data_IF_198455954110
#
_entry.id   IF_198455954110
#
_cell.length_a   1.000
_cell.length_b   1.000
_cell.length_c   1.000
_cell.angle_alpha   90.00
_cell.angle_beta   90.00
_cell.angle_gamma   90.00
#
_symmetry.space_group_name_H-M   'P 1'
#
loop_
_entity.id
_entity.type
_entity.pdbx_description
1 polymer ?
#
# COMPACT_ATOMS: atom_id res chain seq x y z
N UNK A 1 27.22 15.85 7.25
CA UNK A 1 25.35 15.20 6.82
C UNK A 1 25.30 15.54 5.55
N UNK A 2 25.45 14.74 4.34
CA UNK A 2 25.11 14.52 3.12
C UNK A 2 24.65 13.03 2.66
N UNK A 3 23.58 12.42 3.56
CA UNK A 3 22.92 10.97 3.19
C UNK A 3 21.86 11.31 2.96
N UNK A 4 20.90 12.57 2.81
CA UNK A 4 19.38 12.62 2.74
C UNK A 4 19.03 12.56 1.56
N UNK A 5 20.01 12.75 0.17
CA UNK A 5 19.48 13.02 -1.17
C UNK A 5 19.50 12.23 -2.18
N UNK A 6 19.22 10.85 -1.96
CA UNK A 6 18.78 9.76 -2.79
C UNK A 6 17.72 8.99 -2.77
N UNK A 7 16.66 9.75 -1.79
CA UNK A 7 15.49 8.59 -1.44
C UNK A 7 14.01 8.82 -2.72
N UNK A 8 14.22 7.69 -3.47
CA UNK A 8 13.33 7.36 -4.35
C UNK A 8 11.70 6.98 -3.25
N UNK A 9 10.87 6.81 -3.95
CA UNK A 9 9.83 5.83 -3.43
C UNK A 9 10.18 5.10 -2.66
N UNK A 10 10.85 4.09 -3.31
CA UNK A 10 11.03 2.82 -2.11
C UNK A 10 12.24 3.24 -0.80
N UNK A 11 12.82 4.14 -0.74
CA UNK A 11 13.49 4.46 0.34
C UNK A 11 12.33 4.66 1.39
N UNK A 12 11.21 5.52 1.38
CA UNK A 12 10.39 5.83 2.06
C UNK A 12 9.50 4.33 2.26
N UNK A 13 9.14 3.51 1.04
CA UNK A 13 8.25 2.61 1.41
C UNK A 13 8.83 1.46 2.44
N UNK A 14 10.50 1.43 2.24
CA UNK A 14 11.16 0.10 3.20
C UNK A 14 11.42 0.70 4.23
N UNK A 15 11.32 2.42 4.76
CA UNK A 15 11.27 2.80 6.02
C UNK A 15 10.00 2.86 6.67
N UNK A 16 8.58 2.50 6.21
CA UNK A 16 7.45 2.91 7.25
C UNK A 16 7.15 0.92 7.00
N UNK A 17 7.71 -0.02 6.28
CA UNK A 17 7.95 -1.18 6.29
C UNK A 17 8.71 -1.46 7.53
N UNK A 18 9.85 -0.99 8.00
CA UNK A 18 10.88 -1.47 9.03
C UNK A 18 9.66 -1.05 10.36
N UNK A 19 9.70 0.51 9.93
CA UNK A 19 8.68 1.02 11.55
C UNK A 19 7.68 0.03 11.79
N UNK A 20 7.12 -0.45 10.71
CA UNK A 20 5.64 -1.16 10.88
C UNK A 20 6.09 -2.46 11.24
N UNK A 21 6.84 -3.40 11.17
CA UNK A 21 7.34 -4.31 11.66
C UNK A 21 7.94 -4.38 13.43
N UNK A 22 8.57 -3.38 13.09
CA UNK A 22 9.27 -3.07 14.58
C UNK A 22 8.32 -2.64 15.66
N UNK A 23 6.90 -2.20 15.55
CA UNK A 23 6.26 -1.89 16.31
C UNK A 23 4.92 -3.23 16.44
N UNK A 24 5.34 -4.17 15.59
CA UNK A 24 4.69 -4.87 15.61
C UNK A 24 5.17 -5.97 16.75
N UNK A 25 6.62 -6.40 16.36
CA UNK A 25 7.57 -6.99 17.24
C UNK A 25 7.23 -6.55 18.57
N UNK A 26 7.61 -5.26 18.82
CA UNK A 26 7.39 -4.09 20.45
C UNK A 26 5.92 -4.95 20.62
N UNK A 27 5.10 -5.09 20.38
CA UNK A 27 3.78 -5.24 20.41
C UNK A 27 3.37 -6.88 21.06
N UNK A 28 4.23 -7.74 20.26
CA UNK A 28 3.84 -9.07 20.63
C UNK A 28 5.61 -9.82 22.03
N UNK A 29 6.66 -7.84 22.51
CA UNK A 29 7.28 -8.44 22.93
C UNK A 29 7.03 -7.68 24.82
N UNK A 30 5.85 -6.64 24.58
CA UNK A 30 5.81 -6.11 25.78
C UNK A 30 5.03 -6.48 26.87
N UNK A 31 4.99 -7.00 27.88
CA UNK A 31 4.77 -7.68 29.05
C UNK A 31 3.89 -6.27 29.71
N UNK A 32 2.32 -6.87 29.97
CA UNK A 32 2.02 -6.06 31.24
C UNK A 32 0.95 -4.83 31.34
N UNK A 33 0.86 -3.69 30.36
CA UNK A 33 -0.17 -3.30 29.65
C UNK A 33 0.13 -2.86 28.06
N UNK A 34 -0.83 -3.40 27.87
CA UNK A 34 -0.86 -2.55 25.86
C UNK A 34 -1.41 -1.14 26.07
N UNK A 35 -0.50 -0.13 26.27
CA UNK A 35 -0.68 1.12 25.73
C UNK A 35 -1.21 1.62 24.69
N UNK A 36 -2.49 2.63 25.17
CA UNK A 36 -3.03 3.07 23.92
C UNK A 36 -2.74 3.97 22.83
N UNK A 37 -1.54 4.35 23.42
CA UNK A 37 -0.26 5.12 22.30
C UNK A 37 0.17 4.43 21.48
N UNK A 38 0.56 3.19 21.85
CA UNK A 38 0.85 2.03 21.13
C UNK A 38 0.40 1.29 19.85
N UNK A 39 -0.97 0.96 20.48
CA UNK A 39 -2.47 0.94 19.82
C UNK A 39 -2.64 2.17 18.34
N UNK A 40 -2.16 3.06 18.38
CA UNK A 40 -2.81 4.22 17.96
C UNK A 40 -1.38 4.19 17.27
N UNK A 41 -0.35 3.93 17.56
CA UNK A 41 0.80 4.21 16.35
C UNK A 41 0.71 2.49 15.50
N UNK A 42 0.85 1.90 16.25
CA UNK A 42 0.48 0.50 15.45
C UNK A 42 -0.61 0.50 14.08
N UNK A 43 -1.91 1.38 14.24
CA UNK A 43 -2.87 1.50 13.78
C UNK A 43 -3.17 2.56 12.60
N UNK A 44 -2.11 3.35 12.93
CA UNK A 44 -1.31 4.26 11.70
C UNK A 44 -0.34 3.86 10.97
N UNK A 45 0.63 2.99 11.60
CA UNK A 45 1.62 2.43 10.69
C UNK A 45 1.15 2.03 9.75
N UNK A 46 0.02 0.73 9.88
CA UNK A 46 -0.87 0.05 8.82
C UNK A 46 -1.10 0.95 8.00
N UNK A 47 -2.11 1.37 8.50
CA UNK A 47 -2.65 2.70 7.49
C UNK A 47 -1.99 3.38 6.57
N UNK A 48 -0.33 4.22 6.86
CA UNK A 48 0.62 4.73 6.24
C UNK A 48 1.06 3.71 5.72
N UNK A 49 1.47 2.41 5.85
CA UNK A 49 2.06 1.28 4.78
C UNK A 49 0.83 0.91 3.55
N UNK A 50 -0.55 1.39 3.98
CA UNK A 50 -1.27 1.18 2.83
C UNK A 50 -1.32 1.88 1.90
N UNK A 51 -1.47 3.02 2.41
CA UNK A 51 -1.50 4.99 1.77
C UNK A 51 -0.13 4.80 1.27
N UNK A 52 1.11 4.29 1.35
CA UNK A 52 2.31 4.21 0.61
C UNK A 52 2.23 3.35 -0.82
N UNK A 53 1.91 2.10 0.03
CA UNK A 53 1.61 0.95 -1.61
C UNK A 53 0.92 1.67 -2.65
N UNK A 54 -0.38 2.69 -2.04
CA UNK A 54 -0.97 3.13 -3.32
C UNK A 54 -0.29 4.25 -4.41
N UNK A 55 0.26 5.03 -3.15
CA UNK A 55 1.04 6.07 -3.57
C UNK A 55 2.39 5.93 -5.05
N UNK A 56 2.95 4.67 -4.28
CA UNK A 56 4.03 3.98 -4.86
C UNK A 56 3.51 3.48 -6.21
N UNK A 57 2.64 2.73 -6.40
CA UNK A 57 1.86 2.12 -7.84
C UNK A 57 1.08 3.21 -8.35
N UNK A 58 0.57 4.12 -7.64
CA UNK A 58 0.24 5.11 -9.21
C UNK A 58 0.91 6.30 -9.28
N UNK A 59 2.54 6.25 -8.85
CA UNK A 59 3.71 6.90 -9.39
C UNK A 59 4.19 6.02 -10.79
N UNK A 60 4.04 4.13 -10.31
CA UNK A 60 4.68 3.41 -11.49
C UNK A 60 3.43 3.57 -12.18
N UNK A 61 2.10 3.37 -12.34
CA UNK A 61 0.77 3.74 -13.21
C UNK A 61 1.23 4.58 -14.23
N UNK A 62 1.59 5.89 -14.07
CA UNK A 62 1.80 6.80 -13.96
C UNK A 62 2.73 6.78 -14.89
N UNK A 63 3.48 6.48 -14.70
CA UNK A 63 4.92 6.37 -15.46
C UNK A 63 4.73 5.19 -16.70
N UNK A 64 4.48 4.54 -16.40
CA UNK A 64 4.07 3.31 -17.78
C UNK A 64 3.04 3.39 -18.59
N UNK A 65 2.48 4.59 -18.21
CA UNK A 65 1.53 5.36 -19.27
C UNK A 65 2.06 5.92 -20.02
N UNK A 66 2.71 7.15 -19.39
CA UNK A 66 3.68 8.34 -20.14
C UNK A 66 4.77 8.09 -21.07
N UNK A 67 5.16 6.42 -20.69
CA UNK A 67 6.16 5.95 -21.64
C UNK A 67 5.37 5.36 -22.78
N UNK A 68 4.13 4.28 -22.64
CA UNK A 68 3.87 3.18 -23.14
C UNK A 68 2.18 3.30 -23.25
N UNK A 69 1.30 4.32 -22.75
CA UNK A 69 0.10 4.32 -22.95
C UNK A 69 -0.62 3.34 -23.17
N UNK A 70 -0.57 2.64 -21.33
CA UNK A 70 -0.62 0.95 -21.01
C UNK A 70 -2.48 1.19 -20.94
N UNK A 71 -2.91 2.76 -20.37
CA UNK A 71 -4.62 2.53 -19.71
C UNK A 71 -4.63 3.59 -20.25
N UNK A 72 -6.27 3.12 -20.88
CA UNK A 72 -7.17 3.77 -21.19
C UNK A 72 -8.46 4.15 -20.09
N UNK A 73 -8.32 5.82 -19.77
CA UNK A 73 -9.32 5.92 -18.73
C UNK A 73 -10.75 6.49 -19.54
N UNK A 74 -11.93 6.49 -18.57
CA UNK A 74 -13.13 7.11 -19.63
C UNK A 74 -13.20 8.49 -19.57
N UNK A 75 -13.52 8.76 -20.52
CA UNK A 75 -14.05 10.23 -20.27
C UNK A 75 -12.99 10.95 -21.81
N UNK A 76 -12.35 12.26 -22.41
CA UNK A 76 -11.32 12.87 -22.70
C UNK A 76 -11.12 14.09 -21.90
N UNK A 77 -11.37 14.18 -20.74
CA UNK A 77 -10.85 15.02 -19.99
C UNK A 77 -8.84 14.82 -19.75
N UNK A 78 -8.26 15.92 -19.86
CA UNK A 78 -6.82 15.96 -19.49
C UNK A 78 -6.19 14.75 -18.18
N UNK A 79 -5.27 13.99 -18.05
CA UNK A 79 -5.05 13.01 -16.73
C UNK A 79 -4.31 13.79 -15.93
N UNK A 80 -4.95 13.77 -14.62
CA UNK A 80 -3.97 14.07 -13.25
C UNK A 80 -3.26 13.12 -13.16
N UNK A 81 -2.92 13.02 -11.38
CA UNK A 81 -2.36 11.94 -11.07
C UNK A 81 -3.53 11.36 -10.19
N UNK A 82 -4.61 11.67 -9.34
CA UNK A 82 -5.44 11.26 -9.00
C UNK A 82 -6.36 10.00 -9.97
N UNK A 83 -6.59 10.21 -11.32
CA UNK A 83 -6.86 8.93 -11.90
C UNK A 83 -5.82 7.83 -11.93
N UNK A 84 -4.46 7.95 -11.39
CA UNK A 84 -3.81 6.92 -11.14
C UNK A 84 -3.78 6.20 -9.88
N UNK A 85 -4.19 7.36 -8.72
CA UNK A 85 -4.49 7.20 -7.68
C UNK A 85 -5.68 6.42 -7.60
N UNK A 86 -6.89 6.74 -7.97
CA UNK A 86 -7.94 6.49 -8.21
C UNK A 86 -7.76 4.83 -8.86
N UNK A 87 -6.79 4.72 -9.69
CA UNK A 87 -6.83 3.17 -10.28
C UNK A 87 -6.05 2.65 -9.02
N UNK A 88 -4.88 2.82 -8.37
CA UNK A 88 -4.39 2.28 -7.29
C UNK A 88 -4.98 1.85 -5.84
N UNK A 89 -5.99 2.70 -5.80
CA UNK A 89 -6.66 2.69 -4.51
C UNK A 89 -7.46 1.46 -4.90
N UNK A 90 -8.26 1.53 -5.96
CA UNK A 90 -8.88 0.04 -6.15
C UNK A 90 -8.55 -1.14 -6.14
N UNK A 91 -7.03 -1.17 -7.09
CA UNK A 91 -6.32 -2.34 -7.42
C UNK A 91 -5.65 -2.25 -5.90
N UNK A 92 -5.50 -1.73 -5.11
CA UNK A 92 -4.64 -2.26 -3.55
C UNK A 92 -5.76 -2.92 -2.51
N UNK A 93 -7.20 -2.15 -2.27
CA UNK A 93 -8.17 -2.39 -2.08
C UNK A 93 -9.04 -3.97 -2.74
N UNK A 94 -8.06 -4.53 -3.80
CA UNK A 94 -8.86 -5.59 -4.18
C UNK A 94 -10.41 -5.23 -4.71
N UNK A 95 -10.35 -4.08 -5.01
CA UNK A 95 -11.76 -4.07 -5.89
C UNK A 95 -12.04 -3.80 -7.68
N UNK A 96 -12.25 -4.50 -8.00
CA UNK A 96 -12.29 -4.71 -10.00
C UNK A 96 -13.47 -3.47 -10.16
N UNK A 97 -13.52 -3.12 -9.64
CA UNK A 97 -14.60 -1.71 -10.21
C UNK A 97 -14.17 -0.26 -11.28
N UNK A 98 -12.48 -0.81 -11.55
CA UNK A 98 -11.68 0.75 -12.53
C UNK A 98 -12.48 0.36 -13.38
N UNK A 99 -13.22 1.40 -14.07
CA UNK A 99 -13.53 1.92 -15.31
C UNK A 99 -12.55 1.99 -16.43
N UNK A 100 -10.93 1.57 -16.06
CA UNK A 100 -9.57 1.80 -16.58
C UNK A 100 -9.27 0.72 -17.33
N UNK A 101 -9.30 0.66 -18.35
CA UNK A 101 -8.97 -0.14 -19.07
C UNK A 101 -7.37 -0.41 -19.51
N UNK A 102 -7.05 -2.02 -19.36
CA UNK A 102 -5.70 -2.24 -19.32
C UNK A 102 -4.97 -2.79 -20.76
N UNK A 103 -4.76 -2.01 -21.44
CA UNK A 103 -4.62 -2.03 -23.13
C UNK A 103 -3.41 -2.76 -23.03
N UNK A 104 -2.27 -3.39 -22.59
CA UNK A 104 -1.02 -3.41 -22.96
C UNK A 104 -0.28 -4.37 -21.91
N UNK A 105 0.57 -5.11 -22.57
CA UNK A 105 1.08 -6.41 -21.26
C UNK A 105 1.76 -5.72 -20.10
N UNK A 106 2.65 -4.98 -20.54
CA UNK A 106 3.49 -4.08 -18.65
C UNK A 106 2.12 -3.65 -18.06
N UNK A 107 1.67 -2.90 -18.12
CA UNK A 107 0.19 -2.48 -17.35
C UNK A 107 -0.45 -3.61 -16.96
N UNK A 108 -1.00 -4.75 -17.67
CA UNK A 108 -1.45 -5.69 -16.98
C UNK A 108 -0.64 -6.81 -16.02
N UNK A 109 0.85 -6.87 -16.39
CA UNK A 109 1.73 -7.63 -15.40
C UNK A 109 1.79 -6.48 -14.22
N UNK A 110 2.13 -5.17 -13.95
CA UNK A 110 1.97 -4.29 -13.66
C UNK A 110 0.49 -4.17 -12.02
N UNK A 111 -0.43 -4.09 -12.55
CA UNK A 111 -1.88 -4.29 -12.70
C UNK A 111 -1.81 -6.04 -11.20
N UNK A 112 -1.52 -6.74 -11.98
CA UNK A 112 -1.45 -8.14 -11.74
C UNK A 112 -0.26 -8.39 -10.04
N UNK A 113 0.35 -7.50 -10.42
CA UNK A 113 1.36 -7.34 -9.06
C UNK A 113 1.07 -6.89 -7.98
N UNK A 114 0.56 -5.53 -8.14
CA UNK A 114 -0.16 -4.79 -7.80
C UNK A 114 -1.51 -5.21 -6.73
N UNK A 115 -2.07 -5.94 -7.12
CA UNK A 115 -3.77 -6.62 -6.98
C UNK A 115 -3.19 -7.98 -5.40
N UNK A 116 -2.16 -9.04 -6.17
CA UNK A 116 -1.14 -9.46 -5.37
C UNK A 116 -0.59 -9.38 -4.09
N UNK A 117 -0.22 -8.17 -4.42
CA UNK A 117 0.52 -7.28 -3.35
C UNK A 117 -0.48 -7.10 -2.02
N UNK A 118 -1.79 -5.97 -2.43
CA UNK A 118 -2.58 -5.51 -1.88
C UNK A 118 -3.59 -7.06 -1.75
N UNK A 119 -3.98 -7.90 -1.78
CA UNK A 119 -4.35 -9.29 -1.81
C UNK A 119 -3.77 -9.70 -0.43
N UNK A 120 -2.23 -9.65 -0.49
CA UNK A 120 -1.75 -10.15 0.71
C UNK A 120 -1.65 -9.03 1.67
N UNK A 121 -1.56 -8.22 1.74
CA UNK A 121 -1.48 -6.70 2.75
C UNK A 121 -2.52 -7.35 3.33
N UNK A 122 -3.91 -7.00 2.71
CA UNK A 122 -5.48 -7.44 3.46
C UNK A 122 -5.24 -8.45 4.28
N UNK A 123 -4.89 -9.67 3.41
CA UNK A 123 -4.61 -10.62 4.67
C UNK A 123 -3.96 -11.04 5.45
N UNK A 124 -2.78 -10.48 5.37
CA UNK A 124 -1.85 -10.74 7.18
C UNK A 124 -2.45 -9.64 7.67
N UNK A 125 -3.26 -8.88 7.72
CA UNK A 125 -3.71 -7.75 8.57
C UNK A 125 -4.59 -8.51 9.22
N UNK A 126 -6.02 -9.04 8.33
CA UNK A 126 -6.85 -9.87 9.25
C UNK A 126 -6.59 -10.60 9.67
N UNK A 127 -5.76 -11.79 9.94
CA UNK A 127 -4.65 -12.42 10.76
C UNK A 127 -4.21 -12.28 11.51
N UNK A 128 -3.18 -10.44 11.13
CA UNK A 128 -2.80 -10.11 12.80
C UNK A 128 -3.73 -9.96 13.31
N UNK A 129 -4.62 -9.29 13.29
CA UNK A 129 -6.27 -9.10 13.80
C UNK A 129 -6.70 -10.14 14.74
N UNK A 130 -6.98 -11.19 14.04
CA UNK A 130 -7.57 -12.24 14.35
C UNK A 130 -6.61 -13.07 15.50
N UNK A 131 -5.29 -12.92 15.35
CA UNK A 131 -4.48 -13.51 16.38
C UNK A 131 -4.33 -12.80 17.33
N UNK A 132 -4.52 -11.15 17.47
CA UNK A 132 -4.38 -10.63 18.72
C UNK A 132 -5.83 -10.84 19.51
N UNK A 133 -7.19 -10.42 18.90
CA UNK A 133 -8.14 -10.86 19.43
C UNK A 133 -8.22 -12.35 20.19
N UNK A 134 -7.65 -13.33 19.52
CA UNK A 134 -7.54 -15.00 20.22
C UNK A 134 -6.90 -14.76 21.83
N UNK A 135 -5.96 -13.55 21.51
CA UNK A 135 -4.94 -13.68 22.52
C UNK A 135 -5.50 -12.51 23.90
N UNK A 136 -6.60 -12.09 23.35
CA UNK A 136 -6.89 -10.91 24.62
C UNK A 136 -8.30 -11.58 24.93
N UNK A 137 -9.07 -13.17 24.54
CA UNK A 137 -9.93 -13.82 24.94
C UNK A 137 -9.57 -14.61 25.87
N UNK A 138 -8.16 -15.04 25.60
CA UNK A 138 -7.57 -16.15 26.65
C UNK A 138 -7.17 -15.54 27.53
#
# INVERSE_FOLDING_TARGET
MRVLYGGGPTSWAVLIVVVGVISVVLLATSGDSVDLWLIASCVLGVAGTWVLLVAVFAVEHMRGWAERDGLEFPGEDERDFGDFVYLSVQLSATFSSADVALTNRPARRLAMVQSIVGFAYSTVIIAVFASLLISLAA
#
